data_IF_870966368702
#
_entry.id   IF_870966368702
#
_cell.length_a   1.000
_cell.length_b   1.000
_cell.length_c   1.000
_cell.angle_alpha   90.00
_cell.angle_beta   90.00
_cell.angle_gamma   90.00
#
_symmetry.space_group_name_H-M   'P 1'
#
loop_
_entity.id
_entity.type
_entity.pdbx_description
1 polymer ?
#
# COMPACT_ATOMS: atom_id res chain seq x y z
N UNK A 1 22.63 -12.44 2.19
CA UNK A 1 23.72 -11.44 2.04
C UNK A 1 24.62 -11.57 3.23
N UNK A 2 25.67 -11.60 3.38
CA UNK A 2 27.33 -11.79 4.31
C UNK A 2 27.46 -10.75 5.28
N UNK A 3 27.21 -10.88 6.69
CA UNK A 3 27.20 -9.43 7.61
C UNK A 3 28.57 -8.57 7.46
N UNK A 4 29.81 -9.63 6.58
CA UNK A 4 30.87 -8.83 6.18
C UNK A 4 31.00 -7.69 5.56
N UNK A 5 30.09 -8.12 4.57
CA UNK A 5 30.19 -7.20 3.01
C UNK A 5 28.65 -6.08 3.84
N UNK A 6 28.26 -6.16 4.55
CA UNK A 6 27.19 -5.13 5.39
C UNK A 6 28.42 -3.79 6.20
N UNK A 7 29.22 -4.52 7.04
CA UNK A 7 30.03 -3.98 7.79
C UNK A 7 31.26 -3.00 6.80
N UNK A 8 31.70 -3.82 5.66
CA UNK A 8 32.52 -3.14 4.83
C UNK A 8 31.77 -1.55 4.07
N UNK A 9 30.23 -2.04 3.85
CA UNK A 9 29.63 -0.82 3.35
C UNK A 9 29.59 0.31 4.33
N UNK A 10 29.06 0.02 5.53
CA UNK A 10 29.02 0.83 6.57
C UNK A 10 30.32 1.51 6.76
N UNK A 11 31.49 0.97 6.28
CA UNK A 11 32.81 1.31 6.85
C UNK A 11 33.36 2.07 5.64
N UNK A 12 33.41 2.19 4.70
CA UNK A 12 33.22 2.67 2.86
C UNK A 12 32.28 4.27 3.65
N UNK A 13 31.20 3.61 3.36
CA UNK A 13 30.14 5.22 3.26
C UNK A 13 30.59 6.02 4.58
N UNK A 14 31.28 5.43 5.74
CA UNK A 14 31.64 6.65 6.99
C UNK A 14 33.31 6.77 6.23
N UNK A 15 33.93 6.42 5.85
CA UNK A 15 35.05 6.86 5.08
C UNK A 15 34.89 7.83 3.93
N UNK A 16 34.26 7.73 3.05
CA UNK A 16 33.81 8.79 1.94
C UNK A 16 32.82 10.12 2.71
N UNK A 17 32.48 10.06 3.47
CA UNK A 17 31.10 10.70 4.17
C UNK A 17 32.16 12.01 4.53
N UNK A 18 31.90 13.52 4.64
CA UNK A 18 32.12 14.76 5.15
C UNK A 18 31.95 14.10 6.86
N UNK A 19 32.99 14.66 7.45
CA UNK A 19 33.02 14.60 8.85
C UNK A 19 32.79 13.22 9.45
N UNK A 20 33.17 11.89 8.71
CA UNK A 20 32.64 10.70 8.93
C UNK A 20 31.24 10.47 9.76
N UNK A 21 30.34 11.16 9.12
CA UNK A 21 29.03 11.10 9.82
C UNK A 21 28.13 10.61 8.68
N UNK A 22 27.31 9.90 8.89
CA UNK A 22 26.03 9.68 8.06
C UNK A 22 24.71 9.77 8.52
N UNK A 23 23.93 11.19 8.21
CA UNK A 23 22.59 11.25 8.97
C UNK A 23 21.41 10.58 9.18
N UNK A 24 20.94 9.44 8.09
CA UNK A 24 20.56 8.38 8.01
C UNK A 24 20.67 7.28 7.13
N UNK A 25 20.64 6.29 8.00
CA UNK A 25 21.39 4.79 7.64
C UNK A 25 20.15 3.95 6.67
N UNK A 26 18.84 4.83 6.66
CA UNK A 26 18.23 4.28 5.54
C UNK A 26 18.66 4.30 4.46
N UNK A 27 19.15 4.97 3.87
CA UNK A 27 19.94 5.49 2.48
C UNK A 27 20.75 4.62 2.46
N UNK A 28 21.76 4.00 2.94
CA UNK A 28 22.65 2.97 2.42
C UNK A 28 22.36 1.51 2.13
N UNK A 29 22.58 1.67 0.67
CA UNK A 29 22.34 0.69 -0.14
C UNK A 29 23.54 -0.28 -0.80
N UNK A 30 23.16 -1.59 -0.70
CA UNK A 30 24.02 -2.75 -1.05
C UNK A 30 24.24 -3.10 -2.52
N UNK A 31 24.91 -3.25 -2.99
CA UNK A 31 24.53 -3.52 -4.50
C UNK A 31 23.71 -2.94 -5.24
N UNK A 32 23.13 -2.05 -5.30
CA UNK A 32 21.70 -0.93 -5.91
C UNK A 32 20.66 -1.46 -5.11
N UNK A 33 20.76 -2.26 -3.91
CA UNK A 33 19.07 -2.84 -3.70
C UNK A 33 19.34 -2.17 -1.88
N UNK A 34 18.01 -2.14 -1.31
CA UNK A 34 17.61 -2.02 0.08
C UNK A 34 18.20 -3.05 0.51
N UNK A 35 19.30 -2.52 1.95
CA UNK A 35 19.73 -3.35 2.90
C UNK A 35 19.00 -4.18 3.70
N UNK A 36 18.50 -5.37 4.48
CA UNK A 36 17.80 -5.50 5.56
C UNK A 36 18.28 -5.02 6.95
N UNK A 37 17.02 -3.94 7.25
CA UNK A 37 17.38 -3.21 8.61
C UNK A 37 17.70 -3.87 9.85
N UNK A 38 17.36 -5.40 9.87
CA UNK A 38 17.89 -5.71 11.12
C UNK A 38 19.23 -6.33 11.21
N UNK A 39 19.76 -6.76 9.85
CA UNK A 39 20.91 -7.53 9.29
C UNK A 39 21.80 -6.04 9.56
N UNK A 40 21.22 -5.15 8.75
CA UNK A 40 22.65 -3.81 9.57
C UNK A 40 22.50 -3.28 10.92
N UNK A 41 21.41 -3.79 12.14
CA UNK A 41 21.51 -3.31 12.78
C UNK A 41 22.20 -4.14 13.68
N UNK A 42 22.38 -5.30 13.39
CA UNK A 42 23.27 -6.40 13.92
C UNK A 42 24.49 -6.10 13.96
N UNK A 43 25.07 -5.72 12.79
CA UNK A 43 26.29 -5.22 12.28
C UNK A 43 26.97 -3.96 12.72
N UNK A 44 25.66 -2.97 13.21
CA UNK A 44 26.34 -1.52 14.27
C UNK A 44 26.34 -1.47 15.10
N UNK A 45 25.59 -2.95 16.18
CA UNK A 45 25.53 -3.12 17.19
C UNK A 45 27.04 -3.78 17.71
N UNK A 46 27.73 -4.88 16.71
CA UNK A 46 28.88 -5.63 16.30
C UNK A 46 29.94 -4.00 16.77
N UNK A 47 29.77 -3.19 15.55
CA UNK A 47 30.92 -2.56 15.50
C UNK A 47 30.87 -1.43 16.59
N UNK A 48 29.65 -0.92 17.57
CA UNK A 48 29.46 -0.10 18.50
C UNK A 48 30.18 -0.71 20.05
N UNK A 49 29.68 -2.56 19.64
CA UNK A 49 30.26 -2.89 20.51
C UNK A 49 31.97 -3.06 21.07
N UNK A 50 32.64 -3.06 19.91
CA UNK A 50 34.42 -2.66 19.90
C UNK A 50 34.70 -1.29 19.55
N UNK A 51 34.05 -0.11 19.64
CA UNK A 51 33.89 1.25 19.87
C UNK A 51 34.66 1.74 18.44
N UNK A 52 34.10 0.99 17.46
CA UNK A 52 34.25 1.65 15.88
C UNK A 52 33.37 2.70 15.55
N UNK A 53 31.81 2.65 15.92
CA UNK A 53 30.80 3.24 15.75
C UNK A 53 30.07 3.62 16.80
N UNK A 54 29.36 4.95 16.49
CA UNK A 54 28.39 5.55 17.29
C UNK A 54 27.01 5.83 16.66
N UNK A 55 26.44 4.65 17.19
CA UNK A 55 24.76 5.74 16.33
C UNK A 55 23.85 6.18 17.54
N UNK A 56 22.62 6.50 16.72
CA UNK A 56 21.58 7.08 17.46
C UNK A 56 20.45 6.56 16.80
N UNK A 57 19.67 5.97 17.53
CA UNK A 57 18.25 5.23 16.87
C UNK A 57 17.22 6.78 16.12
N UNK A 58 16.92 6.18 14.84
CA UNK A 58 16.31 7.13 14.43
C UNK A 58 14.48 6.31 14.38
N UNK A 59 13.66 6.85 14.99
CA UNK A 59 12.23 6.34 14.92
C UNK A 59 11.16 6.87 13.99
N UNK A 60 11.07 6.39 12.60
CA UNK A 60 10.20 7.11 11.73
C UNK A 60 8.37 6.17 11.70
N UNK A 61 6.94 6.85 12.16
CA UNK A 61 6.11 6.51 11.53
C UNK A 61 5.65 6.30 10.21
N UNK A 62 5.06 5.90 9.59
CA UNK A 62 5.43 5.74 8.30
C UNK A 62 3.33 5.29 8.32
N UNK A 63 2.50 6.21 7.57
CA UNK A 63 1.11 5.80 7.21
C UNK A 63 1.45 4.66 5.70
N UNK A 64 1.66 3.49 6.29
CA UNK A 64 1.74 2.32 4.98
C UNK A 64 0.31 1.97 4.60
N UNK A 65 -0.11 1.50 3.20
CA UNK A 65 -1.30 1.41 3.32
C UNK A 65 -1.53 -0.76 3.57
N UNK A 66 -2.43 -0.95 3.98
CA UNK A 66 -2.69 -2.46 4.64
C UNK A 66 -3.01 -2.50 3.03
N UNK A 67 -3.06 -4.40 2.93
CA UNK A 67 -2.81 -4.65 1.80
C UNK A 67 -4.31 -5.01 1.33
N UNK A 68 -5.54 -4.46 1.78
CA UNK A 68 -6.76 -4.30 1.24
C UNK A 68 -6.35 -2.58 0.74
N UNK A 69 -5.77 -1.76 1.60
CA UNK A 69 -5.97 -0.25 1.04
C UNK A 69 -4.98 -0.44 -0.30
N UNK A 70 -3.84 -1.38 -0.71
CA UNK A 70 -3.45 -1.20 -1.69
C UNK A 70 -4.74 -1.47 -3.15
N UNK A 71 -5.28 -2.86 -2.67
CA UNK A 71 -6.27 -3.42 -3.36
C UNK A 71 -7.01 -2.23 -4.11
N UNK A 72 -7.62 -1.58 -3.15
CA UNK A 72 -8.34 -0.36 -3.26
C UNK A 72 -8.12 0.72 -3.88
N UNK A 73 -6.70 1.10 -3.65
CA UNK A 73 -5.98 2.43 -4.47
C UNK A 73 -5.77 1.70 -5.78
N UNK A 74 -5.71 0.69 -6.32
CA UNK A 74 -5.40 -0.13 -7.68
C UNK A 74 -7.40 -0.15 -8.20
N UNK A 75 -7.72 -1.16 -7.47
CA UNK A 75 -8.58 -1.42 -8.49
C UNK A 75 -10.07 -0.56 -8.21
N UNK A 76 -10.29 0.55 -7.62
CA UNK A 76 -10.98 1.46 -7.07
C UNK A 76 -11.83 0.76 -5.29
N UNK A 77 -12.35 1.24 -4.65
CA UNK A 77 -13.44 0.58 -3.54
C UNK A 77 -13.82 -0.27 -4.01
N UNK A 78 -14.55 -1.27 -2.95
CA UNK A 78 -15.45 -2.59 -3.47
C UNK A 78 -16.85 -2.59 -4.02
N UNK A 79 -17.73 -1.14 -3.64
CA UNK A 79 -18.61 -0.89 -4.19
C UNK A 79 -18.69 0.40 -5.73
N UNK A 80 -17.49 0.38 -6.01
CA UNK A 80 -17.35 1.33 -7.29
C UNK A 80 -17.30 -0.28 -8.02
N UNK A 81 -15.96 -0.99 -7.72
CA UNK A 81 -15.99 -2.11 -8.34
C UNK A 81 -17.53 -3.12 -8.89
N UNK A 82 -18.72 -2.74 -7.83
CA UNK A 82 -19.37 -3.53 -8.02
C UNK A 82 -20.59 -2.80 -9.16
N UNK A 83 -20.52 -1.38 -8.54
CA UNK A 83 -21.19 -0.31 -10.01
C UNK A 83 -20.47 -0.72 -11.15
N UNK A 84 -19.26 -0.38 -11.18
CA UNK A 84 -18.94 -0.79 -12.78
C UNK A 84 -18.55 -2.02 -13.49
N UNK A 85 -19.38 -3.11 -12.41
CA UNK A 85 -19.46 -4.19 -12.94
C UNK A 85 -20.87 -4.45 -13.78
N UNK A 86 -21.90 -3.53 -13.39
CA UNK A 86 -23.30 -3.37 -13.83
C UNK A 86 -23.49 -2.70 -15.48
N UNK A 87 -24.11 -3.25 -16.26
CA UNK A 87 -24.13 -3.11 -17.55
C UNK A 87 -24.76 -1.57 -17.28
N UNK A 88 -24.62 -0.50 -18.19
CA UNK A 88 -26.01 0.62 -18.19
C UNK A 88 -27.00 0.56 -19.17
N UNK A 89 -28.00 0.86 -18.11
CA UNK A 89 -29.44 0.71 -18.97
C UNK A 89 -30.49 0.29 -17.43
N UNK A 90 -31.97 0.54 -17.67
CA UNK A 90 -32.93 0.00 -16.89
C UNK A 90 -32.94 -1.71 -16.20
N UNK A 91 -32.40 -2.18 -17.59
CA UNK A 91 -32.52 -3.98 -17.31
C UNK A 91 -31.74 -4.47 -16.27
N UNK A 92 -30.35 -3.79 -16.07
CA UNK A 92 -29.11 -4.05 -15.35
C UNK A 92 -28.41 -4.96 -15.30
N UNK A 93 -28.02 -5.85 -14.22
CA UNK A 93 -27.45 -7.25 -14.39
C UNK A 93 -27.50 -8.54 -13.56
N UNK A 94 -27.28 -9.54 -14.31
CA UNK A 94 -27.91 -10.45 -12.61
C UNK A 94 -27.10 -10.91 -11.92
N UNK A 95 -27.21 -11.12 -11.00
CA UNK A 95 -26.74 -11.35 -10.17
C UNK A 95 -25.40 -12.17 -9.44
N UNK A 96 -25.47 -13.33 -10.48
CA UNK A 96 -24.61 -14.54 -10.73
C UNK A 96 -23.22 -13.71 -11.58
N UNK A 97 -23.62 -12.57 -12.63
CA UNK A 97 -22.77 -11.99 -13.25
C UNK A 97 -22.10 -11.15 -12.44
N UNK A 98 -22.47 -10.49 -12.04
CA UNK A 98 -22.09 -9.28 -11.18
C UNK A 98 -21.05 -9.78 -10.60
N UNK A 99 -21.61 -11.33 -9.37
CA UNK A 99 -20.53 -11.94 -8.27
C UNK A 99 -19.32 -12.37 -8.95
N UNK A 100 -19.46 -12.92 -10.23
CA UNK A 100 -18.56 -13.22 -10.76
C UNK A 100 -17.48 -12.20 -11.29
N UNK A 101 -17.68 -11.07 -11.89
CA UNK A 101 -16.71 -10.23 -12.14
C UNK A 101 -16.32 -9.60 -10.99
N UNK A 102 -16.85 -9.17 -9.93
CA UNK A 102 -16.09 -8.78 -8.86
C UNK A 102 -15.15 -9.27 -7.54
N UNK A 103 -15.84 -10.58 -7.45
CA UNK A 103 -14.79 -11.90 -6.80
C UNK A 103 -15.56 -11.87 -5.62
N UNK A 104 -15.00 -12.25 -4.31
CA UNK A 104 -15.48 -12.33 -3.36
C UNK A 104 -15.12 -10.64 -2.42
N UNK A 105 -14.90 -9.43 -2.91
CA UNK A 105 -15.33 -8.32 -2.77
C UNK A 105 -17.11 -8.00 -2.32
N UNK A 106 -17.71 -8.72 -3.63
CA UNK A 106 -18.94 -8.70 -4.23
C UNK A 106 -20.25 -8.14 -2.80
N UNK A 107 -20.39 -9.46 -1.94
CA UNK A 107 -20.83 -8.64 -0.71
C UNK A 107 -20.90 -8.03 0.08
N UNK A 108 -19.35 -7.02 -0.17
CA UNK A 108 -19.10 -5.80 0.64
C UNK A 108 -19.56 -4.97 0.24
N UNK A 109 -18.85 -4.72 -0.98
CA UNK A 109 -19.12 -3.74 -2.23
C UNK A 109 -20.99 -4.04 -2.79
N UNK A 110 -21.61 -4.95 -2.64
CA UNK A 110 -23.28 -4.48 -2.73
C UNK A 110 -23.97 -3.80 -1.80
N UNK A 111 -23.48 -3.95 -0.26
CA UNK A 111 -24.21 -3.47 0.52
C UNK A 111 -24.07 -2.19 0.38
N UNK A 112 -22.48 -1.72 0.89
CA UNK A 112 -22.27 -0.30 0.45
C UNK A 112 -22.66 -0.09 -0.73
N UNK A 113 -22.85 0.46 -2.09
CA UNK A 113 -23.88 0.48 -3.39
C UNK A 113 -25.21 0.84 -2.54
N UNK A 114 -25.83 0.01 -2.08
CA UNK A 114 -26.78 -0.08 -2.28
C UNK A 114 -27.24 1.10 -0.75
N UNK A 115 -26.49 1.48 -0.06
CA UNK A 115 -26.55 2.30 1.13
C UNK A 115 -26.30 3.48 0.74
N UNK A 116 -25.66 3.89 -0.30
CA UNK A 116 -25.42 4.83 -1.22
C UNK A 116 -25.74 5.54 -2.28
N UNK A 117 -27.23 4.58 -1.86
CA UNK A 117 -28.30 4.39 -3.34
C UNK A 117 -27.37 4.66 -5.32
N UNK A 118 -26.62 3.73 -5.56
CA UNK A 118 -26.01 3.64 -6.65
C UNK A 118 -26.41 2.81 -7.37
N UNK A 119 -26.85 2.01 -6.98
CA UNK A 119 -28.04 0.54 -7.32
C UNK A 119 -28.58 0.32 -6.74
N UNK A 120 -29.47 0.33 -7.44
CA UNK A 120 -31.15 -0.20 -7.18
C UNK A 120 -31.52 -1.91 -7.57
N UNK A 121 -32.33 -2.46 -7.12
CA UNK A 121 -33.13 -3.51 -7.27
C UNK A 121 -34.45 -3.49 -8.96
N UNK A 122 -34.38 -3.96 -9.74
CA UNK A 122 -35.59 -3.80 -10.51
C UNK A 122 -36.58 -4.91 -10.34
N UNK A 123 -37.50 -4.81 -11.03
CA UNK A 123 -38.88 -5.63 -10.91
C UNK A 123 -38.63 -7.08 -11.06
N UNK A 124 -37.55 -7.16 -12.42
CA UNK A 124 -37.20 -8.10 -12.54
C UNK A 124 -36.17 -9.18 -11.74
N UNK A 125 -35.89 -8.50 -10.47
CA UNK A 125 -34.85 -9.49 -9.70
C UNK A 125 -33.20 -8.83 -9.89
N UNK A 126 -32.98 -8.30 -10.96
CA UNK A 126 -31.73 -7.83 -11.54
C UNK A 126 -31.10 -6.65 -10.65
N UNK A 127 -29.68 -6.05 -10.70
CA UNK A 127 -29.41 -4.84 -9.94
C UNK A 127 -29.18 -4.30 -11.20
N UNK A 128 -29.95 -3.33 -11.07
CA UNK A 128 -29.33 -1.47 -12.06
C UNK A 128 -28.66 -0.81 -11.48
N UNK A 129 -27.85 0.20 -12.37
CA UNK A 129 -27.40 1.72 -11.42
C UNK A 129 -28.37 2.87 -11.39
N UNK A 130 -28.88 3.49 -10.26
CA UNK A 130 -29.55 4.38 -10.08
C UNK A 130 -28.77 5.20 -10.28
N UNK A 131 -27.64 5.46 -10.81
CA UNK A 131 -26.76 6.81 -10.83
C UNK A 131 -25.85 6.98 -12.27
N UNK A 132 -25.87 7.62 -12.53
CA UNK A 132 -25.14 7.38 -14.29
C UNK A 132 -23.69 6.97 -14.24
N UNK A 133 -22.95 8.08 -13.01
CA UNK A 133 -21.71 8.20 -12.81
C UNK A 133 -21.63 8.05 -11.35
N UNK A 134 -20.38 7.95 -11.10
CA UNK A 134 -19.84 7.96 -9.76
C UNK A 134 -18.97 9.26 -10.05
N UNK A 135 -19.24 10.18 -9.12
CA UNK A 135 -18.27 11.26 -8.76
C UNK A 135 -17.38 11.18 -7.99
N UNK A 136 -16.15 11.24 -8.07
CA UNK A 136 -14.64 11.07 -7.62
C UNK A 136 -14.82 12.57 -6.87
N UNK A 137 -15.08 12.35 -5.60
CA UNK A 137 -14.50 13.56 -4.51
C UNK A 137 -13.62 13.43 -4.01
N UNK A 138 -12.35 13.14 -4.27
CA UNK A 138 -10.84 13.00 -3.95
C UNK A 138 -10.53 14.73 -3.19
N UNK A 139 -10.86 14.55 -1.76
CA UNK A 139 -10.41 15.72 -1.33
C UNK A 139 -9.59 15.46 0.15
N UNK A 140 -8.44 14.88 -0.16
CA UNK A 140 -7.20 14.71 0.64
C UNK A 140 -6.64 15.99 0.62
N UNK A 141 -7.04 16.83 2.30
CA UNK A 141 -5.98 17.83 2.85
C UNK A 141 -4.86 16.88 2.93
N UNK A 142 -3.48 17.12 2.03
CA UNK A 142 -2.25 16.22 2.60
C UNK A 142 -1.78 17.16 3.28
N UNK A 143 -1.79 17.07 4.93
CA UNK A 143 -0.44 17.43 5.55
C UNK A 143 0.58 16.30 5.78
#
# INVERSE_FOLDING_TARGET
MSKDSIQDLVLATLDEAPDSQVSNSEALKLAGGPVDQAELLGVLKSLESRQIVTYDPIVQERLVLTEEGAEIADNGSHEARVFNAIVEGAAGSEIPAIKAAVGPAYNFGQGAAFKKKWIQKTKEGNIARAVGTLAHRFSIPFF
#
